data_IF_520115867189
#
_entry.id   IF_520115867189
#
_cell.length_a   1.000
_cell.length_b   1.000
_cell.length_c   1.000
_cell.angle_alpha   90.00
_cell.angle_beta   90.00
_cell.angle_gamma   90.00
#
_symmetry.space_group_name_H-M   'P 1'
#
loop_
_entity.id
_entity.type
_entity.pdbx_description
1 polymer ?
#
# COMPACT_ATOMS: atom_id res chain seq x y z
N UNK A 1 28.38 -9.83 23.05
CA UNK A 1 27.15 -8.93 23.26
C UNK A 1 26.89 -9.04 24.23
N UNK A 2 25.91 -7.87 24.60
CA UNK A 2 25.18 -8.17 26.10
C UNK A 2 23.75 -8.35 25.17
N UNK A 3 22.98 -9.40 26.25
CA UNK A 3 21.28 -9.66 25.88
C UNK A 3 20.44 -7.97 25.57
N UNK A 4 21.30 -7.31 26.69
CA UNK A 4 20.25 -6.21 26.54
C UNK A 4 20.55 -5.37 24.89
N UNK A 5 21.44 -5.81 24.77
CA UNK A 5 21.89 -4.81 23.28
C UNK A 5 21.51 -5.32 22.71
N UNK A 6 21.17 -6.89 22.55
CA UNK A 6 20.39 -7.44 21.13
C UNK A 6 18.91 -6.88 21.13
N UNK A 7 18.21 -7.45 22.32
CA UNK A 7 16.79 -6.69 22.39
C UNK A 7 16.78 -4.92 21.79
N UNK A 8 17.83 -5.03 21.92
CA UNK A 8 17.27 -2.86 22.32
C UNK A 8 17.60 -2.90 20.46
N UNK A 9 18.32 -3.21 19.89
CA UNK A 9 18.74 -3.44 18.51
C UNK A 9 17.99 -3.69 17.62
N UNK A 10 17.31 -5.58 18.06
CA UNK A 10 16.17 -6.10 17.67
C UNK A 10 14.90 -5.33 17.61
N UNK A 11 14.59 -4.26 18.31
CA UNK A 11 13.15 -3.86 18.83
C UNK A 11 13.60 -2.40 18.02
N UNK A 12 14.35 -1.47 18.27
CA UNK A 12 14.95 -0.67 16.80
C UNK A 12 14.43 -1.11 15.33
N UNK A 13 14.97 -2.10 14.90
CA UNK A 13 14.97 -2.32 13.87
C UNK A 13 13.87 -2.86 13.24
N UNK A 14 13.02 -3.34 14.16
CA UNK A 14 11.34 -3.35 13.86
C UNK A 14 10.48 -2.34 13.95
N UNK A 15 11.47 -1.69 14.75
CA UNK A 15 10.44 -0.05 14.87
C UNK A 15 10.49 0.30 13.33
N UNK A 16 11.55 0.73 12.54
CA UNK A 16 12.18 1.32 12.23
C UNK A 16 11.49 0.39 10.80
N UNK A 17 11.12 -0.42 10.12
CA UNK A 17 10.15 -1.07 9.34
C UNK A 17 9.32 -0.58 9.64
N UNK A 18 8.54 -0.68 10.69
CA UNK A 18 7.55 -0.50 11.09
C UNK A 18 6.63 0.97 10.39
N UNK A 19 7.41 1.60 11.25
CA UNK A 19 7.72 3.33 10.59
C UNK A 19 7.83 3.61 8.60
N UNK A 20 9.04 2.86 8.64
CA UNK A 20 9.09 2.38 6.77
C UNK A 20 7.78 2.25 6.14
N UNK A 21 7.52 1.78 6.34
CA UNK A 21 6.23 0.59 6.03
C UNK A 21 4.61 1.60 6.22
N UNK A 22 4.47 2.05 6.89
CA UNK A 22 3.60 3.19 7.37
C UNK A 22 3.80 4.48 6.21
N UNK A 23 4.83 5.11 5.98
CA UNK A 23 5.73 6.20 5.12
C UNK A 23 5.10 5.58 4.10
N UNK A 24 5.84 4.61 3.81
CA UNK A 24 5.60 3.58 2.04
C UNK A 24 3.66 3.80 1.53
N UNK A 25 2.88 2.95 2.52
CA UNK A 25 1.95 3.13 2.77
C UNK A 25 1.18 4.76 2.25
N UNK A 26 1.56 5.46 3.16
CA UNK A 26 1.17 7.28 3.00
C UNK A 26 1.67 7.89 1.69
N UNK A 27 2.28 7.79 1.34
CA UNK A 27 3.24 8.01 0.21
C UNK A 27 2.56 7.66 -1.39
N UNK A 28 1.74 6.61 -1.23
CA UNK A 28 1.51 5.55 -2.20
C UNK A 28 0.25 5.81 -2.31
N UNK A 29 -0.32 6.20 -3.80
CA UNK A 29 -1.46 6.60 -4.15
C UNK A 29 -1.55 4.90 -5.13
N UNK A 30 -3.04 4.42 -4.25
CA UNK A 30 -4.03 3.21 -4.46
C UNK A 30 -4.73 3.57 -5.87
N UNK A 31 -4.87 4.51 -6.34
CA UNK A 31 -6.15 5.00 -7.18
C UNK A 31 -7.35 4.30 -6.25
N UNK A 32 -7.42 4.06 -5.75
CA UNK A 32 -8.97 3.48 -4.46
C UNK A 32 -8.67 3.49 -3.18
N UNK A 33 -9.27 4.72 -2.79
CA UNK A 33 -9.31 4.67 -0.77
C UNK A 33 -9.56 3.95 -0.03
N UNK A 34 -10.32 2.78 -0.11
CA UNK A 34 -10.60 1.50 0.25
C UNK A 34 -9.07 0.45 0.26
N UNK A 35 -8.45 0.52 -1.02
CA UNK A 35 -7.08 -0.11 -0.84
C UNK A 35 -6.25 0.47 0.36
N UNK A 36 -5.99 1.85 -0.04
CA UNK A 36 -5.37 2.82 0.73
C UNK A 36 -5.52 2.58 2.02
N UNK A 37 -6.68 2.31 2.80
CA UNK A 37 -6.90 2.11 4.02
C UNK A 37 -6.66 0.55 4.50
N UNK A 38 -7.07 -0.55 3.61
CA UNK A 38 -6.86 -1.47 3.88
C UNK A 38 -4.96 -1.79 4.61
N UNK A 39 -4.10 -1.36 3.28
CA UNK A 39 -2.84 -1.32 3.70
C UNK A 39 -2.25 -0.47 4.49
N UNK A 40 -2.51 0.64 5.16
CA UNK A 40 -2.42 1.41 5.74
C UNK A 40 -3.26 0.06 7.06
N UNK A 41 -4.09 -0.47 7.41
CA UNK A 41 -4.38 -1.14 8.58
C UNK A 41 -3.50 -2.29 8.77
N UNK A 42 -2.75 -2.96 7.91
CA UNK A 42 -2.21 -3.57 7.77
C UNK A 42 -0.81 -3.71 7.88
N UNK A 43 -0.20 -2.47 7.72
CA UNK A 43 1.22 -1.99 8.14
C UNK A 43 1.27 -1.57 9.46
N UNK A 44 0.55 -1.30 10.11
CA UNK A 44 0.37 -1.04 11.93
C UNK A 44 0.36 -1.92 12.49
N UNK A 45 0.05 -3.02 12.23
CA UNK A 45 0.65 -4.52 12.40
C UNK A 45 2.42 -5.02 13.14
N UNK A 46 2.54 -4.53 14.17
CA UNK A 46 4.58 -4.39 14.74
C UNK A 46 4.46 -5.63 14.42
N UNK A 47 6.04 -6.36 13.95
CA UNK A 47 6.73 -7.17 13.89
C UNK A 47 6.31 -7.85 12.33
N UNK A 48 5.03 -8.06 11.89
CA UNK A 48 4.37 -8.68 11.27
C UNK A 48 3.87 -7.92 10.08
N UNK A 49 3.33 -6.95 9.94
CA UNK A 49 2.46 -6.20 8.63
C UNK A 49 3.17 -5.65 8.19
N UNK A 50 4.62 -4.84 8.33
CA UNK A 50 5.46 -4.78 7.27
C UNK A 50 6.06 -5.44 6.46
N UNK A 51 6.29 -7.01 6.89
CA UNK A 51 6.43 -8.17 6.08
C UNK A 51 5.71 -8.26 4.81
N UNK A 52 4.00 -8.32 5.58
CA UNK A 52 3.33 -8.71 4.36
C UNK A 52 2.83 -7.89 3.81
N UNK A 53 3.25 -6.17 4.30
CA UNK A 53 2.49 -5.01 3.17
C UNK A 53 3.99 -5.14 1.63
N UNK A 54 4.92 -5.17 2.33
CA UNK A 54 6.40 -5.30 1.40
C UNK A 54 6.15 -6.14 0.37
N UNK A 55 6.23 -7.49 0.74
CA UNK A 55 5.55 -8.98 -0.04
C UNK A 55 4.51 -8.61 -0.93
N UNK A 56 3.31 -8.30 -0.46
CA UNK A 56 2.15 -8.47 -1.15
C UNK A 56 1.54 -6.50 -1.61
N UNK A 57 1.60 -5.74 -0.83
CA UNK A 57 1.37 -4.32 -0.88
C UNK A 57 2.20 -3.47 -1.76
N UNK A 58 3.34 -4.27 -1.87
CA UNK A 58 4.13 -3.01 -2.96
C UNK A 58 4.43 -3.53 -4.05
N UNK A 59 3.98 -4.80 -4.42
CA UNK A 59 3.01 -4.79 -6.06
C UNK A 59 1.85 -4.21 -6.87
N UNK A 60 1.54 -4.29 -5.73
CA UNK A 60 -0.34 -3.72 -6.12
C UNK A 60 -0.68 -2.52 -6.41
N UNK A 61 0.35 -1.68 -6.10
CA UNK A 61 -0.29 -0.26 -5.96
C UNK A 61 0.16 0.24 -7.58
N UNK A 62 -0.18 -0.91 -8.43
CA UNK A 62 0.11 -0.17 -9.81
C UNK A 62 -0.89 -1.34 -10.49
N UNK A 63 -2.13 -1.16 -10.09
CA UNK A 63 -3.20 -1.20 -11.33
C UNK A 63 -3.77 0.11 -12.23
N UNK A 64 -3.28 -0.36 -13.52
CA UNK A 64 -3.35 0.55 -14.16
C UNK A 64 -5.15 0.90 -14.17
N UNK A 65 -5.93 2.06 -14.27
CA UNK A 65 -7.40 2.48 -14.05
C UNK A 65 -8.00 1.70 -15.55
N UNK A 66 -8.92 0.84 -15.01
CA UNK A 66 -9.49 -0.09 -16.19
C UNK A 66 -9.74 1.43 -17.11
N UNK A 67 -9.45 1.13 -18.35
CA UNK A 67 -9.93 2.05 -19.57
C UNK A 67 -11.56 2.09 -19.19
N UNK A 68 -11.72 3.51 -19.44
CA UNK A 68 -13.04 3.93 -19.13
C UNK A 68 -13.89 3.40 -20.57
N UNK A 69 -15.32 3.01 -19.87
CA UNK A 69 -16.39 2.49 -20.97
C UNK A 69 -16.85 3.77 -21.57
N UNK A 70 -16.62 4.89 -21.62
CA UNK A 70 -16.96 5.80 -22.08
C UNK A 70 -16.30 5.71 -23.86
N UNK A 71 -16.02 4.72 -24.60
CA UNK A 71 -15.26 4.78 -25.41
C UNK A 71 -16.18 3.60 -26.39
N UNK A 72 -17.74 4.10 -25.60
CA UNK A 72 -18.84 3.27 -26.71
C UNK A 72 -19.18 5.05 -27.73
N UNK A 73 -19.06 4.54 -28.29
CA UNK A 73 -19.28 5.68 -29.78
C UNK A 73 -20.60 6.22 -29.56
N UNK A 74 -20.85 7.54 -28.96
CA UNK A 74 -22.32 8.19 -28.53
C UNK A 74 -22.96 7.57 -30.41
N UNK A 75 -24.25 7.39 -29.85
CA UNK A 75 -25.15 7.15 -30.95
C UNK A 75 -25.41 8.29 -32.49
N UNK A 76 -25.41 7.84 -33.51
CA UNK A 76 -25.38 9.08 -34.26
C UNK A 76 -26.07 10.08 -34.15
N UNK A 77 -25.87 11.09 -33.73
CA UNK A 77 -27.14 12.25 -33.42
C UNK A 77 -27.70 12.29 -35.33
N UNK A 78 -28.84 11.65 -34.63
CA UNK A 78 -29.81 11.32 -36.14
C UNK A 78 -30.29 13.38 -36.41
N UNK A 79 -30.35 14.17 -37.47
CA UNK A 79 -30.12 15.44 -37.63
C UNK A 79 -31.30 15.53 -38.00
N UNK A 80 -32.80 14.90 -37.76
CA UNK A 80 -34.16 15.37 -38.24
C UNK A 80 -34.83 16.18 -37.17
#
# INVERSE_FOLDING_TARGET
>A
MSQNLVIILGGCFFLLLTWAAILDVARKDFGEFHFKVMWGFIAFIPFIGWLIYLIFGFKKGQVPSKADPATEPSPPVDGR
#
